data_IF_406945151306
#
_entry.id   IF_406945151306
#
_cell.length_a   1.000
_cell.length_b   1.000
_cell.length_c   1.000
_cell.angle_alpha   90.00
_cell.angle_beta   90.00
_cell.angle_gamma   90.00
#
_symmetry.space_group_name_H-M   'P 1'
#
loop_
_entity.id
_entity.type
_entity.pdbx_description
1 polymer ?
#
# COMPACT_ATOMS: atom_id res chain seq x y z
N UNK A 1 5.66 -8.33 -26.41
CA UNK A 1 6.24 -9.01 -24.58
C UNK A 1 4.86 -9.97 -24.76
N UNK A 2 5.25 -10.85 -23.81
CA UNK A 2 4.00 -11.96 -23.97
C UNK A 2 3.33 -12.23 -22.32
N UNK A 3 2.36 -12.39 -21.83
CA UNK A 3 1.78 -12.70 -20.36
C UNK A 3 2.77 -13.35 -19.56
N UNK A 4 4.09 -13.97 -19.88
CA UNK A 4 4.63 -14.88 -19.33
C UNK A 4 5.92 -13.80 -18.28
N UNK A 5 6.03 -12.60 -19.48
CA UNK A 5 6.67 -11.60 -19.00
C UNK A 5 6.22 -10.55 -17.92
N UNK A 6 5.06 -10.46 -17.78
CA UNK A 6 3.84 -9.98 -17.32
C UNK A 6 4.13 -10.87 -15.80
N UNK A 7 4.16 -12.30 -15.92
CA UNK A 7 4.65 -12.67 -14.60
C UNK A 7 5.91 -12.40 -13.46
N UNK A 8 6.84 -12.32 -14.67
CA UNK A 8 8.35 -12.45 -14.43
C UNK A 8 8.60 -10.87 -13.22
N UNK A 9 7.84 -10.26 -13.93
CA UNK A 9 7.68 -8.71 -13.17
C UNK A 9 6.54 -8.73 -11.70
N UNK A 10 6.05 -9.29 -11.90
CA UNK A 10 4.82 -9.15 -10.76
C UNK A 10 5.78 -10.44 -9.61
N UNK A 11 6.51 -11.66 -9.93
CA UNK A 11 7.64 -12.11 -9.30
C UNK A 11 8.20 -11.61 -8.59
N UNK A 12 9.16 -10.70 -9.42
CA UNK A 12 9.87 -9.85 -9.42
C UNK A 12 9.75 -8.51 -8.37
N UNK A 13 8.43 -8.11 -8.16
CA UNK A 13 7.54 -7.30 -7.65
C UNK A 13 7.73 -7.78 -6.19
N UNK A 14 6.91 -8.66 -5.89
CA UNK A 14 6.62 -9.88 -5.11
C UNK A 14 7.87 -10.23 -3.86
N UNK A 15 9.19 -10.25 -4.71
CA UNK A 15 9.99 -10.40 -4.03
C UNK A 15 10.77 -9.27 -3.13
N UNK A 16 10.79 -8.28 -3.78
CA UNK A 16 11.06 -6.54 -3.17
C UNK A 16 10.13 -5.95 -2.24
N UNK A 17 8.18 -6.19 -1.88
CA UNK A 17 7.65 -5.91 -1.30
C UNK A 17 8.44 -7.80 -0.11
N UNK A 18 8.45 -8.40 0.04
CA UNK A 18 8.93 -9.55 0.76
C UNK A 18 9.84 -9.06 1.65
N UNK A 19 11.13 -8.43 0.67
CA UNK A 19 12.39 -7.70 1.45
C UNK A 19 11.97 -7.05 2.15
N UNK A 20 11.22 -5.89 1.79
CA UNK A 20 11.30 -4.56 2.53
C UNK A 20 10.21 -4.69 3.64
N UNK A 21 9.12 -5.78 3.69
CA UNK A 21 8.32 -5.90 5.05
C UNK A 21 9.36 -6.86 5.53
N UNK A 22 10.46 -7.77 5.77
CA UNK A 22 11.31 -8.20 6.31
C UNK A 22 12.45 -7.53 7.32
N UNK A 23 12.68 -6.61 6.49
CA UNK A 23 13.63 -5.43 7.01
C UNK A 23 13.14 -4.47 7.85
N UNK A 24 11.68 -4.40 8.31
CA UNK A 24 11.48 -3.97 8.99
C UNK A 24 11.96 -4.31 10.66
N UNK A 25 11.75 -5.60 10.58
CA UNK A 25 12.37 -6.31 11.98
C UNK A 25 13.94 -5.86 12.19
N UNK A 26 14.69 -4.97 11.48
CA UNK A 26 16.15 -4.91 12.10
C UNK A 26 15.86 -3.85 13.05
N UNK A 27 15.74 -3.01 12.88
CA UNK A 27 14.86 -1.81 14.05
C UNK A 27 14.81 -2.20 14.86
N UNK A 28 14.16 -3.32 15.40
CA UNK A 28 13.76 -3.96 16.81
C UNK A 28 15.31 -4.47 17.60
N UNK A 29 15.49 -3.64 18.38
CA UNK A 29 16.99 -3.76 19.04
C UNK A 29 16.21 -4.66 20.29
N UNK A 30 17.60 -5.22 20.41
CA UNK A 30 17.54 -6.29 22.01
C UNK A 30 18.13 -5.35 22.89
N UNK A 31 17.25 -4.84 24.16
CA UNK A 31 17.90 -4.13 25.07
C UNK A 31 19.15 -4.91 25.53
N UNK A 32 20.21 -4.69 25.26
CA UNK A 32 21.49 -4.53 25.54
C UNK A 32 21.85 -4.33 27.54
N UNK A 33 22.12 -2.75 27.53
CA UNK A 33 22.46 -1.96 28.63
C UNK A 33 21.24 -1.57 29.59
N UNK A 34 20.62 -2.59 30.02
CA UNK A 34 19.91 -2.60 31.67
C UNK A 34 20.31 -1.90 32.54
N UNK A 35 20.16 -0.38 33.01
CA UNK A 35 20.23 0.43 33.78
C UNK A 35 19.98 -0.60 35.20
N UNK A 36 20.51 -0.19 36.65
CA UNK A 36 20.33 -0.70 37.62
C UNK A 36 18.94 -0.33 37.75
N UNK A 37 18.06 -1.59 38.55
CA UNK A 37 16.94 -1.34 39.06
C UNK A 37 16.09 -1.16 37.73
N UNK A 38 16.03 -1.59 36.57
CA UNK A 38 15.27 -1.73 35.42
C UNK A 38 15.35 -3.31 34.77
N UNK A 39 13.95 -3.70 34.74
CA UNK A 39 13.69 -5.01 34.37
C UNK A 39 14.08 -5.02 32.59
N UNK A 40 14.34 -6.52 32.35
CA UNK A 40 14.02 -6.53 30.76
C UNK A 40 12.77 -6.17 30.41
N UNK A 41 11.55 -6.38 31.45
CA UNK A 41 9.96 -6.59 30.63
C UNK A 41 10.10 -5.26 30.99
N UNK A 42 10.51 -4.24 31.57
CA UNK A 42 10.11 -2.82 31.37
C UNK A 42 11.21 -2.15 30.43
N UNK A 43 12.45 -2.52 29.80
CA UNK A 43 13.23 -2.12 29.19
C UNK A 43 12.13 -2.55 27.45
N UNK A 44 11.87 -3.57 27.48
CA UNK A 44 10.87 -3.98 26.01
C UNK A 44 9.51 -3.03 25.92
N UNK A 45 8.85 -3.19 27.11
CA UNK A 45 7.65 -2.45 27.16
C UNK A 45 8.11 -0.65 26.65
N UNK A 46 8.98 -0.39 27.05
CA UNK A 46 9.55 1.08 26.59
C UNK A 46 9.75 1.46 25.29
N UNK A 47 9.87 0.23 24.42
CA UNK A 47 10.13 0.08 22.54
C UNK A 47 8.35 0.15 21.95
N UNK A 48 7.63 -0.06 22.77
CA UNK A 48 6.02 0.77 22.05
C UNK A 48 6.29 1.49 21.26
N UNK A 49 7.13 2.67 20.34
CA UNK A 49 7.09 3.33 19.60
C UNK A 49 7.61 2.80 18.68
N UNK A 50 8.43 1.72 18.51
CA UNK A 50 9.20 0.71 17.46
C UNK A 50 8.22 -0.09 17.41
N UNK A 51 7.58 -0.86 18.23
CA UNK A 51 6.56 -2.50 17.89
C UNK A 51 5.61 -1.07 16.89
N UNK A 52 4.69 -0.02 17.33
CA UNK A 52 4.21 0.55 16.60
C UNK A 52 4.42 0.83 15.50
N UNK A 53 5.43 1.45 15.21
CA UNK A 53 6.02 2.15 13.93
C UNK A 53 5.93 0.56 13.04
N UNK A 54 6.64 -1.10 13.76
CA UNK A 54 6.96 -1.90 12.49
C UNK A 54 5.26 -2.67 12.76
N UNK A 55 4.78 -2.55 13.03
CA UNK A 55 3.46 -2.84 12.39
C UNK A 55 2.72 -2.47 11.48
N UNK A 56 1.90 -1.08 12.11
CA UNK A 56 1.85 -0.09 10.93
C UNK A 56 2.42 0.17 9.39
N UNK A 57 3.63 -0.03 9.45
CA UNK A 57 4.85 0.22 8.51
C UNK A 57 4.37 -1.05 7.30
N UNK A 58 4.70 -2.03 8.53
CA UNK A 58 4.03 -4.25 8.00
C UNK A 58 2.95 -3.73 7.09
N UNK A 59 1.54 -3.75 8.03
CA UNK A 59 0.37 -3.49 7.60
C UNK A 59 0.21 -2.91 6.09
N UNK A 60 0.72 -1.41 5.99
CA UNK A 60 0.73 -0.64 4.66
C UNK A 60 1.67 -1.29 3.37
N UNK A 61 2.88 -1.87 3.82
CA UNK A 61 3.92 -2.38 2.86
C UNK A 61 2.38 -3.82 2.26
N UNK A 62 1.92 -4.30 3.08
CA UNK A 62 1.01 -5.61 2.95
C UNK A 62 0.12 -5.05 2.33
N UNK A 63 -1.09 -4.11 2.19
CA UNK A 63 -1.61 -3.79 1.84
C UNK A 63 -1.33 -2.91 0.04
N UNK A 64 0.08 -2.33 0.19
CA UNK A 64 0.80 -2.03 -0.82
C UNK A 64 0.62 -3.20 -2.13
N UNK A 65 1.10 -4.60 -1.33
CA UNK A 65 1.27 -5.55 -1.76
C UNK A 65 -0.11 -5.97 -2.57
N UNK A 66 -1.09 -6.49 -1.49
CA UNK A 66 -2.17 -6.64 -2.01
C UNK A 66 -2.99 -5.44 -3.49
N UNK A 67 -2.79 -4.53 -3.23
CA UNK A 67 -2.93 -3.51 -4.10
C UNK A 67 -2.17 -3.44 -5.87
N UNK A 68 -1.08 -3.96 -5.40
CA UNK A 68 -0.21 -4.37 -6.57
C UNK A 68 -0.30 -5.48 -7.44
N UNK A 69 -0.75 -6.10 -6.66
CA UNK A 69 -0.78 -7.87 -7.52
C UNK A 69 -2.18 -7.40 -8.04
N UNK A 70 -2.98 -6.48 -7.40
CA UNK A 70 -4.86 -6.26 -8.10
C UNK A 70 -4.87 -5.55 -9.41
N UNK A 71 -3.44 -4.63 -8.94
CA UNK A 71 -3.29 -3.70 -10.48
C UNK A 71 -2.74 -4.79 -11.48
N UNK A 72 -1.94 -5.74 -11.18
CA UNK A 72 -0.82 -6.58 -11.97
C UNK A 72 -2.24 -7.80 -12.90
N UNK A 73 -2.88 -7.77 -12.27
CA UNK A 73 -4.38 -8.79 -12.97
C UNK A 73 -4.98 -8.18 -13.50
N UNK A 74 -4.73 -6.93 -13.59
CA UNK A 74 -5.04 -6.03 -15.43
C UNK A 74 -4.55 -6.17 -16.55
N UNK A 75 -3.27 -6.41 -16.22
CA UNK A 75 -2.12 -5.86 -16.91
C UNK A 75 -1.58 -7.61 -18.13
N UNK A 76 -1.71 -7.39 -19.31
CA UNK A 76 -1.59 -8.45 -19.99
C UNK A 76 0.04 -7.97 -20.80
N UNK A 77 0.30 -6.79 -21.23
CA UNK A 77 2.08 -6.84 -21.75
C UNK A 77 2.40 -5.32 -21.17
N UNK A 78 3.28 -5.31 -20.04
CA UNK A 78 4.20 -4.83 -19.79
C UNK A 78 4.73 -4.22 -21.18
N UNK A 79 4.98 -2.64 -20.81
CA UNK A 79 6.51 -2.09 -21.78
C UNK A 79 6.72 -1.36 -21.34
N UNK A 80 8.18 -0.95 -21.67
CA UNK A 80 9.28 -0.13 -20.89
C UNK A 80 8.94 1.00 -20.07
N UNK A 81 7.68 1.79 -20.19
CA UNK A 81 7.20 2.93 -19.40
C UNK A 81 6.88 2.34 -18.51
N UNK A 82 6.18 1.16 -18.45
CA UNK A 82 5.53 0.42 -17.15
C UNK A 82 6.24 0.15 -16.35
N UNK A 83 7.62 -0.80 -17.06
CA UNK A 83 8.63 -1.44 -16.21
C UNK A 83 9.15 -0.38 -15.26
N UNK A 84 9.48 1.09 -16.05
CA UNK A 84 10.42 2.21 -15.06
C UNK A 84 9.58 3.06 -14.56
N UNK A 85 8.60 2.82 -14.40
CA UNK A 85 7.16 3.18 -13.03
C UNK A 85 6.63 2.50 -12.80
N UNK A 86 7.11 1.14 -12.30
CA UNK A 86 6.81 0.17 -11.52
C UNK A 86 8.60 -0.07 -10.60
N UNK A 87 9.76 0.06 -11.42
CA UNK A 87 10.87 0.36 -10.82
C UNK A 87 10.76 1.88 -9.69
N UNK A 88 10.31 2.30 -10.38
CA UNK A 88 9.88 3.64 -9.32
C UNK A 88 9.51 3.66 -8.04
N UNK A 89 8.23 2.94 -8.17
CA UNK A 89 7.29 2.56 -7.04
C UNK A 89 7.81 1.26 -6.07
N UNK A 90 8.84 0.51 -6.57
CA UNK A 90 9.56 -0.44 -5.95
C UNK A 90 10.65 0.29 -5.18
N UNK A 91 11.34 1.36 -5.44
CA UNK A 91 12.37 2.00 -4.99
C UNK A 91 11.77 3.19 -3.29
N UNK A 92 10.86 3.11 -3.38
CA UNK A 92 9.93 4.01 -2.73
C UNK A 92 9.19 2.67 -1.61
N UNK A 93 8.73 1.97 -2.04
CA UNK A 93 8.80 0.31 -1.19
C UNK A 93 9.97 0.58 -0.80
N UNK A 94 11.03 0.05 -1.49
CA UNK A 94 12.25 -0.71 -0.24
C UNK A 94 12.88 0.59 0.73
N UNK A 95 12.35 2.40 0.61
CA UNK A 95 12.71 3.24 1.27
C UNK A 95 11.77 2.97 2.68
N UNK A 96 10.88 2.51 2.84
CA UNK A 96 9.76 2.10 3.72
C UNK A 96 10.66 1.85 5.01
N UNK A 97 11.40 0.86 5.50
CA UNK A 97 12.16 1.17 6.43
C UNK A 97 12.64 2.10 7.09
N UNK A 98 13.16 2.82 6.22
CA UNK A 98 13.85 4.01 6.90
C UNK A 98 12.94 5.30 7.72
N UNK A 99 12.11 5.86 7.18
CA UNK A 99 11.15 7.04 7.40
C UNK A 99 10.60 5.80 8.40
N UNK A 100 10.16 4.53 8.75
CA UNK A 100 9.60 4.06 9.88
C UNK A 100 10.82 4.03 11.36
N UNK A 101 12.19 3.46 11.01
CA UNK A 101 12.99 3.79 12.03
C UNK A 101 13.05 4.99 12.33
N UNK A 102 13.36 6.25 11.65
CA UNK A 102 12.75 7.73 12.04
C UNK A 102 12.34 7.86 12.77
N UNK A 103 10.59 7.26 12.61
CA UNK A 103 9.23 7.63 13.92
C UNK A 103 9.89 6.64 15.06
N UNK A 104 10.08 5.81 14.74
CA UNK A 104 10.21 4.55 15.86
C UNK A 104 11.22 5.64 17.04
N UNK A 105 12.20 6.08 16.68
CA UNK A 105 13.44 6.69 17.47
C UNK A 105 13.23 8.52 17.75
N UNK A 106 12.47 8.42 17.05
CA UNK A 106 11.56 9.92 17.46
C UNK A 106 10.76 10.54 18.08
N UNK A 107 9.92 9.48 18.24
CA UNK A 107 8.81 9.84 18.36
C UNK A 107 9.05 10.15 19.90
N UNK A 108 7.94 11.30 20.39
CA UNK A 108 7.84 11.78 21.65
C UNK A 108 9.54 12.71 21.85
N UNK A 109 10.26 12.89 20.88
CA UNK A 109 11.38 13.18 21.32
C UNK A 109 11.55 14.85 19.97
N UNK A 110 12.54 15.43 20.66
CA UNK A 110 12.87 16.88 19.37
C UNK A 110 13.20 16.21 18.23
N UNK A 111 12.41 16.42 17.21
CA UNK A 111 12.77 16.37 15.41
C UNK A 111 11.68 15.10 15.25
N UNK A 112 10.56 15.13 16.46
CA UNK A 112 9.57 14.09 15.93
C UNK A 112 8.57 14.54 14.53
N UNK A 113 8.61 15.85 14.35
CA UNK A 113 8.12 16.71 13.65
C UNK A 113 8.38 15.78 12.08
N UNK A 114 9.76 16.32 12.29
CA UNK A 114 10.71 16.18 11.00
C UNK A 114 10.37 14.44 10.34
N UNK A 115 10.75 14.10 11.30
CA UNK A 115 10.37 12.08 11.59
C UNK A 115 9.10 11.61 10.58
N UNK A 116 7.70 12.73 11.40
CA UNK A 116 6.64 12.17 10.88
C UNK A 116 6.51 12.62 9.30
N UNK A 117 6.69 13.69 9.08
CA UNK A 117 6.65 14.60 8.04
C UNK A 117 8.00 13.65 6.86
N UNK A 118 8.84 13.18 6.79
CA UNK A 118 9.60 12.14 5.73
C UNK A 118 9.09 10.70 5.73
N UNK A 119 8.06 10.16 6.67
CA UNK A 119 7.34 9.52 6.90
C UNK A 119 6.08 9.44 5.72
N UNK A 120 5.85 10.39 6.63
CA UNK A 120 4.28 10.60 5.64
C UNK A 120 4.43 10.98 3.90
N UNK A 121 5.55 11.71 3.54
CA UNK A 121 6.32 11.93 2.58
C UNK A 121 6.72 10.95 1.38
N UNK A 122 7.35 9.85 2.07
CA UNK A 122 7.43 8.49 1.40
C UNK A 122 6.28 8.06 0.76
N UNK A 123 5.50 7.83 1.51
CA UNK A 123 3.88 7.32 1.45
C UNK A 123 3.01 8.43 0.34
N UNK A 124 3.72 9.36 0.73
CA UNK A 124 2.57 10.42 -0.31
C UNK A 124 3.38 10.26 -2.25
N UNK A 125 4.58 9.92 -2.04
CA UNK A 125 5.67 9.96 -3.00
C UNK A 125 4.91 8.30 -3.72
N UNK A 126 4.83 7.37 -2.71
CA UNK A 126 4.56 5.78 -3.54
C UNK A 126 3.28 5.92 -3.74
N UNK A 127 1.99 6.64 -3.35
CA UNK A 127 0.83 7.13 -3.82
C UNK A 127 0.81 7.22 -5.30
N UNK A 128 1.59 8.70 -5.19
CA UNK A 128 1.82 9.36 -7.18
C UNK A 128 2.54 7.66 -7.94
N UNK A 129 3.47 7.10 -7.68
CA UNK A 129 4.21 6.28 -8.08
C UNK A 129 3.16 5.25 -8.74
N UNK A 130 2.06 4.99 -7.50
CA UNK A 130 0.97 3.90 -7.95
C UNK A 130 -0.11 4.22 -9.13
N UNK A 131 -0.32 5.71 -8.79
CA UNK A 131 -0.89 6.69 -9.72
C UNK A 131 -0.23 6.71 -11.03
N UNK A 132 0.81 6.79 -11.09
CA UNK A 132 2.02 6.82 -12.07
C UNK A 132 1.57 5.44 -12.95
N UNK A 133 1.87 4.14 -12.37
CA UNK A 133 1.81 3.09 -12.85
C UNK A 133 0.69 2.60 -13.34
N UNK A 134 -0.71 3.19 -12.86
CA UNK A 134 -1.92 2.32 -13.42
C UNK A 134 -2.38 3.75 -14.73
N UNK A 135 -1.50 4.89 -14.72
CA UNK A 135 -2.25 5.87 -15.29
C UNK A 135 -1.49 5.55 -16.70
N UNK A 136 -0.33 4.94 -16.76
CA UNK A 136 0.34 4.44 -18.36
C UNK A 136 -0.23 2.98 -18.50
N UNK A 137 -0.46 2.03 -17.64
CA UNK A 137 -1.21 1.06 -17.80
C UNK A 137 -2.83 1.29 -18.33
N UNK A 138 -3.28 1.81 -17.75
CA UNK A 138 -5.23 2.26 -18.62
C UNK A 138 -4.95 3.49 -19.94
N UNK A 139 -4.00 3.44 -20.19
CA UNK A 139 -3.54 5.07 -20.99
C UNK A 139 -4.06 4.00 -22.42
N UNK A 140 -5.30 4.38 -22.86
CA UNK A 140 -5.93 3.83 -24.62
C UNK A 140 -6.18 2.13 -24.30
N UNK A 141 -6.62 1.70 -23.03
CA UNK A 141 -6.08 0.22 -22.93
C UNK A 141 -5.66 -0.78 -23.58
N UNK A 142 -4.52 -0.37 -24.22
CA UNK A 142 -3.31 -1.09 -25.28
C UNK A 142 -2.68 -1.70 -24.42
N UNK A 143 -2.06 -1.63 -22.53
CA UNK A 143 -1.60 -3.03 -22.12
C UNK A 143 -2.52 -3.67 -21.43
N UNK A 144 -4.14 -3.42 -21.31
CA UNK A 144 -5.15 -4.36 -20.16
C UNK A 144 -5.16 -5.42 -20.98
N UNK A 145 -5.83 -6.13 -20.57
CA UNK A 145 -6.30 -7.70 -20.53
C UNK A 145 -7.48 -7.11 -21.89
N UNK A 146 -7.82 -7.78 -23.03
CA UNK A 146 -8.89 -7.69 -24.15
C UNK A 146 -10.06 -7.44 -23.05
N UNK A 147 -10.50 -8.45 -22.28
CA UNK A 147 -11.70 -8.88 -21.62
C UNK A 147 -11.42 -8.37 -20.05
N UNK A 148 -10.79 -6.74 -20.46
CA UNK A 148 -11.05 -6.37 -18.85
C UNK A 148 -12.62 -5.63 -18.97
N UNK A 149 -12.99 -5.55 -17.52
CA UNK A 149 -14.26 -4.75 -17.81
C UNK A 149 -14.14 -3.74 -17.11
N UNK A 150 -14.67 -2.53 -18.14
CA UNK A 150 -15.01 -1.49 -18.11
C UNK A 150 -15.11 -0.43 -16.86
N UNK A 151 -15.78 -0.86 -16.35
CA UNK A 151 -16.39 -0.58 -15.05
C UNK A 151 -15.14 -0.98 -13.61
N UNK A 152 -15.12 -2.14 -13.56
CA UNK A 152 -13.67 -2.29 -12.65
C UNK A 152 -12.56 -1.35 -13.11
N UNK A 153 -12.16 -1.04 -14.61
CA UNK A 153 -11.45 -0.32 -14.71
C UNK A 153 -11.45 1.59 -14.38
N UNK A 154 -12.71 1.75 -14.37
CA UNK A 154 -13.52 3.24 -13.81
C UNK A 154 -12.87 3.01 -12.41
N UNK A 155 -14.14 2.29 -11.84
CA UNK A 155 -13.69 2.18 -10.15
C UNK A 155 -11.87 2.03 -9.24
N UNK A 156 -11.40 1.40 -9.98
CA UNK A 156 -9.64 1.46 -9.62
C UNK A 156 -9.11 2.83 -10.11
N UNK A 157 -9.61 3.77 -11.31
CA UNK A 157 -8.85 4.64 -11.76
C UNK A 157 -9.42 5.96 -10.90
N UNK A 158 -10.65 5.74 -10.23
CA UNK A 158 -10.96 6.44 -9.45
C UNK A 158 -10.46 6.58 -7.90
N UNK A 159 -10.60 5.29 -7.60
CA UNK A 159 -9.44 4.72 -6.01
C UNK A 159 -8.31 5.09 -6.19
N UNK A 160 -7.45 5.20 -7.53
CA UNK A 160 -6.13 5.33 -7.38
C UNK A 160 -6.18 7.10 -7.36
N UNK A 161 -6.91 7.65 -8.24
CA UNK A 161 -7.32 8.83 -7.67
C UNK A 161 -7.23 10.06 -6.96
N UNK A 162 -8.02 9.34 -5.77
CA UNK A 162 -7.93 10.29 -4.53
C UNK A 162 -7.17 9.37 -3.45
N UNK A 163 -6.29 8.51 -4.02
CA UNK A 163 -5.55 8.05 -3.12
C UNK A 163 -4.12 9.01 -2.87
N UNK A 164 -3.61 9.63 -3.41
CA UNK A 164 -2.52 10.82 -2.77
C UNK A 164 -3.23 11.66 -2.38
N UNK A 165 -4.14 12.41 -2.32
CA UNK A 165 -5.18 13.41 -1.40
C UNK A 165 -5.13 12.86 0.06
N UNK A 166 -5.45 11.55 0.16
CA UNK A 166 -5.15 11.17 1.83
C UNK A 166 -3.97 11.11 2.32
N UNK A 167 -3.02 10.60 1.82
CA UNK A 167 -1.63 10.93 2.37
C UNK A 167 -1.08 11.82 2.41
N UNK A 168 -1.72 13.06 1.83
CA UNK A 168 -1.30 14.71 1.76
C UNK A 168 -2.31 15.12 2.74
N UNK A 169 -3.62 14.91 3.15
CA UNK A 169 -4.26 14.86 4.20
C UNK A 169 -3.38 14.99 5.53
N UNK A 170 -2.74 13.40 5.64
CA UNK A 170 -1.91 12.44 6.74
C UNK A 170 -0.44 13.65 7.08
N UNK A 171 0.07 14.10 5.80
CA UNK A 171 1.13 14.75 5.74
C UNK A 171 1.18 15.99 6.13
N UNK A 172 -0.29 17.38 6.07
CA UNK A 172 -0.44 18.46 6.75
C UNK A 172 -0.85 18.02 8.42
N UNK A 173 -1.55 17.36 8.52
CA UNK A 173 -2.18 16.50 9.93
C UNK A 173 -0.59 16.62 10.63
N UNK A 174 0.74 16.05 10.21
CA UNK A 174 1.99 15.86 10.82
C UNK A 174 2.37 17.13 11.48
N UNK A 175 2.56 18.58 10.87
CA UNK A 175 3.03 19.45 11.20
C UNK A 175 1.89 19.80 12.40
N UNK A 176 0.61 19.71 12.78
CA UNK A 176 0.11 20.19 13.83
C UNK A 176 0.34 19.20 15.25
N UNK A 177 0.10 17.16 14.46
CA UNK A 177 0.23 16.87 15.79
C UNK A 177 0.76 15.49 14.85
N UNK A 178 1.69 14.61 15.20
CA UNK A 178 2.37 13.74 14.96
C UNK A 178 1.66 12.52 15.14
N UNK A 179 1.10 12.60 16.31
CA UNK A 179 -0.01 11.30 16.76
C UNK A 179 -1.06 11.09 15.79
N UNK A 180 -1.73 12.57 15.61
CA UNK A 180 -3.06 12.38 14.93
C UNK A 180 -2.51 11.79 13.56
N UNK A 181 -1.47 12.70 12.97
CA UNK A 181 -1.08 11.68 12.03
C UNK A 181 -0.93 10.05 11.41
N UNK A 182 -0.07 9.65 12.66
CA UNK A 182 -0.11 8.62 13.05
C UNK A 182 -1.52 7.70 12.80
N UNK A 183 -2.35 8.44 14.07
CA UNK A 183 -3.69 7.80 13.70
C UNK A 183 -3.86 7.59 12.13
N UNK A 184 -3.70 8.80 11.74
CA UNK A 184 -4.80 9.00 10.06
C UNK A 184 -3.88 7.63 9.45
N UNK A 185 -2.70 7.42 9.54
CA UNK A 185 -2.09 6.69 8.66
C UNK A 185 -2.41 4.85 9.01
N UNK A 186 -2.91 4.68 10.21
CA UNK A 186 -3.23 3.57 10.71
C UNK A 186 -5.03 3.48 10.35
N UNK A 187 -5.30 4.51 9.86
CA UNK A 187 -6.71 4.29 9.92
C UNK A 187 -6.88 4.17 8.04
N UNK A 188 -6.16 4.67 7.13
CA UNK A 188 -5.80 4.55 5.80
C UNK A 188 -5.88 3.32 5.66
N UNK A 189 -3.98 2.99 6.70
CA UNK A 189 -4.23 1.24 6.25
C UNK A 189 -5.44 -0.03 6.11
N UNK A 190 -5.85 0.69 7.63
CA UNK A 190 -7.50 -0.20 7.76
C UNK A 190 -8.51 -0.21 6.51
N UNK A 191 -8.80 1.39 6.43
CA UNK A 191 -9.64 1.44 4.99
C UNK A 191 -9.63 0.85 3.76
N UNK A 192 -7.58 0.84 3.20
CA UNK A 192 -7.16 0.27 2.26
C UNK A 192 -6.96 -1.17 2.11
N UNK A 193 -6.91 -1.57 3.66
CA UNK A 193 -7.43 -3.39 4.13
C UNK A 193 -8.60 -3.75 2.95
N UNK A 194 -9.79 -3.04 3.57
CA UNK A 194 -11.21 -3.69 3.14
C UNK A 194 -12.03 -3.04 1.95
N UNK A 195 -11.50 -3.55 0.34
CA UNK A 195 -12.03 -2.91 -0.39
C UNK A 195 -13.58 -3.55 -0.19
N UNK A 196 -14.41 -1.84 -0.36
CA UNK A 196 -15.56 -1.71 -0.08
C UNK A 196 -16.52 -2.78 -0.44
N UNK A 197 -17.25 -3.72 -0.14
CA UNK A 197 -18.03 -5.04 -0.47
C UNK A 197 -19.31 -4.50 -1.14
N UNK A 198 -19.34 -2.84 -1.45
CA UNK A 198 -20.38 -3.19 -2.39
C UNK A 198 -20.09 -3.37 -3.85
N UNK A 199 -19.66 -3.96 -4.48
CA UNK A 199 -18.89 -4.35 -5.49
C UNK A 199 -19.66 -5.96 -5.55
N UNK A 200 -19.41 -6.75 -4.68
CA UNK A 200 -19.80 -8.27 -4.93
C UNK A 200 -21.32 -8.34 -4.28
N UNK A 201 -22.06 -7.64 -4.26
CA UNK A 201 -23.99 -7.69 -4.00
C UNK A 201 -24.23 -7.04 -5.63
N UNK A 202 -23.99 -6.89 -6.10
CA UNK A 202 -24.03 -6.19 -7.92
C UNK A 202 -23.97 -6.93 -8.29
N UNK A 203 -22.81 -7.88 -8.38
CA UNK A 203 -22.71 -8.82 -9.04
C UNK A 203 -23.36 -10.26 -8.74
N UNK A 204 -23.99 -10.37 -8.31
CA UNK A 204 -25.06 -11.81 -7.99
C UNK A 204 -26.33 -10.90 -8.31
N UNK A 205 -26.69 -10.10 -8.34
CA UNK A 205 -28.16 -9.77 -8.69
C UNK A 205 -28.24 -9.56 -9.87
N UNK A 206 -27.25 -9.13 -10.61
CA UNK A 206 -27.31 -9.15 -12.38
C UNK A 206 -26.86 -10.59 -12.92
N UNK A 207 -26.56 -11.46 -12.47
CA UNK A 207 -26.09 -12.87 -12.87
C UNK A 207 -27.80 -13.60 -12.65
N UNK A 208 -28.33 -13.60 -11.67
CA UNK A 208 -29.65 -13.73 -10.80
C UNK A 208 -31.29 -13.66 -11.61
N UNK A 209 -30.61 -12.45 -12.20
CA UNK A 209 -31.81 -11.87 -13.03
C UNK A 209 -31.62 -12.01 -15.11
N UNK A 210 -29.98 -12.42 -15.39
CA UNK A 210 -30.11 -13.09 -16.71
C UNK A 210 -30.71 -15.03 -16.42
N UNK A 211 -30.30 -15.03 -15.52
CA UNK A 211 -30.66 -16.95 -14.99
C UNK A 211 -32.05 -16.85 -15.34
N UNK A 212 -32.67 -15.89 -14.69
CA UNK A 212 -34.72 -15.76 -15.15
C UNK A 212 -35.42 -15.47 -16.89
N UNK A 213 -34.14 -14.09 -17.08
CA UNK A 213 -34.60 -14.43 -18.59
C UNK A 213 -34.46 -15.15 -19.45
N UNK A 214 -33.39 -15.84 -19.44
CA UNK A 214 -32.99 -17.04 -20.01
C UNK A 214 -34.15 -18.56 -19.92
N UNK A 215 -34.46 -18.39 -18.83
CA UNK A 215 -35.91 -19.86 -18.32
C UNK A 215 -37.26 -19.77 -19.18
N UNK A 216 -37.35 -17.89 -18.99
CA UNK A 216 -38.61 -17.45 -19.71
C UNK A 216 -38.88 -18.02 -20.92
N UNK A 217 -37.90 -17.65 -22.09
CA UNK A 217 -37.91 -17.91 -23.29
C UNK A 217 -37.89 -19.48 -24.15
N UNK A 218 -37.99 -19.92 -23.45
CA UNK A 218 -37.88 -21.86 -23.74
C UNK A 218 -39.38 -22.34 -23.38
N UNK A 219 -40.50 -21.47 -23.28
CA UNK A 219 -41.85 -22.28 -23.45
C UNK A 219 -42.58 -21.71 -24.58
#
# INVERSE_FOLDING_TARGET
MSAEETGRVEAFSDGVFAIAMTLLVLDMKVPRDLTPGRTLAQALAGQWPTYLAFVTSYATILIMWVNHHRLFTHIERPDDRLLFANGLLLLGVVLVPFPTALVAEYLGRAGQTTAALVYNGTFVAIALCFNLVWKIASRDGRLLRADHDREAVRHISDSYRYGPLFYVVALIVGFASVTASLVVNVALAIYFAFPSRTTAVIGHAGKAHQAHQSSGDKR
#
